data_IF_913938308368
#
_entry.id   IF_913938308368
#
_cell.length_a   1.000
_cell.length_b   1.000
_cell.length_c   1.000
_cell.angle_alpha   90.00
_cell.angle_beta   90.00
_cell.angle_gamma   90.00
#
_symmetry.space_group_name_H-M   'P 1'
#
loop_
_entity.id
_entity.type
_entity.pdbx_description
1 polymer ?
#
# COMPACT_ATOMS: atom_id res chain seq x y z
N UNK A 1 -51.47 -36.40 32.08
CA UNK A 1 -50.58 -35.66 31.01
C UNK A 1 -49.16 -35.44 31.98
N UNK A 2 -48.41 -36.77 31.86
CA UNK A 2 -46.51 -36.75 32.54
C UNK A 2 -45.93 -35.68 31.54
N UNK A 3 -45.24 -34.92 32.07
CA UNK A 3 -44.05 -34.07 31.83
C UNK A 3 -42.85 -34.96 31.13
N UNK A 4 -43.07 -34.73 29.89
CA UNK A 4 -41.61 -35.53 29.27
C UNK A 4 -40.36 -34.72 29.82
N UNK A 5 -39.85 -35.25 30.35
CA UNK A 5 -38.70 -35.09 31.35
C UNK A 5 -37.58 -35.29 29.71
N UNK A 6 -37.15 -34.19 29.49
CA UNK A 6 -35.87 -34.22 28.17
C UNK A 6 -35.04 -34.48 28.78
N UNK A 7 -34.66 -35.87 28.85
CA UNK A 7 -32.61 -35.99 29.49
C UNK A 7 -32.27 -35.72 28.45
N UNK A 8 -31.08 -34.59 28.98
CA UNK A 8 -30.36 -34.04 28.40
C UNK A 8 -29.01 -34.81 28.47
N UNK A 9 -28.50 -35.79 26.94
CA UNK A 9 -27.90 -36.58 26.80
C UNK A 9 -26.29 -35.73 26.41
N UNK A 10 -25.33 -36.23 27.77
CA UNK A 10 -24.30 -35.16 27.11
C UNK A 10 -23.57 -35.45 26.06
N UNK A 11 -22.57 -34.64 25.65
CA UNK A 11 -22.30 -35.23 24.59
C UNK A 11 -20.93 -36.06 24.74
N UNK A 12 -20.97 -36.92 23.71
CA UNK A 12 -19.50 -37.87 24.13
C UNK A 12 -18.54 -37.03 24.27
N UNK A 13 -17.43 -37.55 24.75
CA UNK A 13 -16.10 -36.73 25.47
C UNK A 13 -15.61 -37.14 24.04
N UNK A 14 -15.40 -37.98 22.58
CA UNK A 14 -15.27 -38.26 21.22
C UNK A 14 -15.83 -36.74 20.68
N UNK A 15 -16.77 -36.60 20.45
CA UNK A 15 -18.02 -35.19 19.93
C UNK A 15 -17.13 -34.32 20.46
N UNK A 16 -16.67 -33.58 21.93
CA UNK A 16 -16.13 -32.39 22.23
C UNK A 16 -15.23 -32.34 21.35
N UNK A 17 -14.09 -33.65 21.45
CA UNK A 17 -12.94 -33.76 21.25
C UNK A 17 -12.99 -33.24 19.32
N UNK A 18 -13.86 -33.55 18.67
CA UNK A 18 -13.70 -33.37 17.10
C UNK A 18 -14.37 -31.97 17.10
N UNK A 19 -14.78 -31.21 17.88
CA UNK A 19 -15.22 -29.63 17.54
C UNK A 19 -13.94 -29.02 18.04
N UNK A 20 -13.39 -29.45 19.21
CA UNK A 20 -11.85 -28.63 19.52
C UNK A 20 -11.01 -28.41 18.53
N UNK A 21 -10.72 -29.63 17.74
CA UNK A 21 -9.81 -29.96 16.39
C UNK A 21 -10.57 -29.30 15.02
N UNK A 22 -11.88 -28.96 15.36
CA UNK A 22 -12.29 -28.47 13.96
C UNK A 22 -12.21 -26.93 13.84
N UNK A 23 -12.32 -26.44 15.20
CA UNK A 23 -11.85 -25.16 15.56
C UNK A 23 -10.62 -24.70 15.93
N UNK A 24 -9.42 -25.55 15.67
CA UNK A 24 -7.95 -24.97 15.55
C UNK A 24 -7.71 -25.36 14.27
N UNK A 25 -8.39 -26.47 13.51
CA UNK A 25 -7.90 -25.97 11.98
C UNK A 25 -8.26 -24.87 10.93
N UNK A 26 -9.34 -24.30 11.76
CA UNK A 26 -9.93 -22.86 11.71
C UNK A 26 -9.03 -21.97 11.60
N UNK A 27 -8.48 -21.93 13.03
CA UNK A 27 -7.66 -20.79 13.45
C UNK A 27 -6.11 -21.17 12.70
N UNK A 28 -5.67 -22.36 12.84
CA UNK A 28 -5.16 -22.24 11.46
C UNK A 28 -4.61 -22.42 10.17
N UNK A 29 -5.81 -22.23 9.25
CA UNK A 29 -6.06 -21.69 8.58
C UNK A 29 -6.16 -20.37 8.13
N UNK A 30 -6.54 -19.54 9.05
CA UNK A 30 -6.80 -18.44 9.41
C UNK A 30 -5.20 -17.28 9.51
N UNK A 31 -4.51 -18.38 10.66
CA UNK A 31 -3.07 -18.17 10.38
C UNK A 31 -2.89 -18.15 9.17
N UNK A 32 -2.68 -19.22 8.55
CA UNK A 32 -2.34 -19.23 7.05
C UNK A 32 -1.93 -18.03 6.47
N UNK A 33 -3.62 -17.94 6.32
CA UNK A 33 -3.86 -16.74 5.58
C UNK A 33 -3.46 -15.27 5.88
N UNK A 34 -3.61 -15.16 6.81
CA UNK A 34 -3.32 -14.03 7.75
C UNK A 34 -1.01 -13.82 6.78
N UNK A 35 -0.82 -14.90 7.06
CA UNK A 35 1.06 -15.04 7.15
C UNK A 35 1.31 -15.12 5.84
N UNK A 36 0.58 -15.38 4.55
CA UNK A 36 0.66 -15.21 3.27
C UNK A 36 -0.15 -14.13 2.70
N UNK A 37 -1.50 -13.41 3.37
CA UNK A 37 -1.69 -11.93 2.89
C UNK A 37 -0.09 -10.82 3.55
N UNK A 38 0.36 -11.51 4.45
CA UNK A 38 1.62 -10.38 5.15
C UNK A 38 2.45 -10.24 3.98
N UNK A 39 2.57 -11.57 3.82
CA UNK A 39 4.56 -11.77 2.69
C UNK A 39 4.09 -10.86 1.54
N UNK A 40 2.80 -11.53 0.87
CA UNK A 40 2.40 -11.19 -0.33
C UNK A 40 1.28 -9.46 -0.71
N UNK A 41 1.79 -9.19 0.43
CA UNK A 41 1.10 -7.60 0.79
C UNK A 41 1.01 -6.54 -0.56
N UNK A 42 2.45 -6.67 -1.26
CA UNK A 42 2.10 -6.17 -2.26
C UNK A 42 1.53 -6.54 -3.61
N UNK A 43 1.55 -7.95 -3.55
CA UNK A 43 0.91 -8.69 -4.53
C UNK A 43 -0.39 -8.63 -4.38
N UNK A 44 -1.23 -8.93 -3.82
CA UNK A 44 -2.55 -10.23 -3.75
C UNK A 44 -3.81 -8.89 -3.98
N UNK A 45 -4.43 -9.14 -4.26
CA UNK A 45 -6.25 -9.00 -4.17
C UNK A 45 -6.95 -9.66 -3.30
N UNK A 46 -6.30 -10.99 -2.86
CA UNK A 46 -7.11 -11.40 -1.78
C UNK A 46 -7.92 -11.14 -0.17
N UNK A 47 -9.12 -11.15 -0.47
CA UNK A 47 -9.46 -10.68 1.06
C UNK A 47 -9.41 -11.72 2.08
N UNK A 48 -9.38 -11.70 3.06
CA UNK A 48 -9.03 -12.38 4.50
C UNK A 48 -9.54 -13.87 4.19
N UNK A 49 -10.90 -13.09 4.00
CA UNK A 49 -12.35 -14.59 3.88
C UNK A 49 -11.64 -15.60 2.92
N UNK A 50 -11.51 -14.91 1.88
CA UNK A 50 -11.00 -15.53 0.70
C UNK A 50 -9.81 -16.56 0.81
N UNK A 51 -8.68 -16.31 1.85
CA UNK A 51 -7.64 -16.69 1.82
C UNK A 51 -7.93 -18.00 2.61
N UNK A 52 -8.73 -17.78 4.03
CA UNK A 52 -8.84 -18.66 4.87
C UNK A 52 -9.61 -19.51 4.10
N UNK A 53 -10.89 -19.59 3.64
CA UNK A 53 -11.39 -20.51 3.24
C UNK A 53 -10.69 -21.25 1.94
N UNK A 54 -9.82 -20.61 1.25
CA UNK A 54 -8.65 -21.58 0.76
C UNK A 54 -7.96 -22.41 1.22
N UNK A 55 -7.47 -21.54 2.61
CA UNK A 55 -6.48 -22.43 3.52
C UNK A 55 -7.06 -23.70 4.03
N UNK A 56 -8.56 -23.39 4.37
CA UNK A 56 -9.42 -24.62 5.27
C UNK A 56 -9.28 -25.80 4.40
N UNK A 57 -9.98 -25.47 2.66
CA UNK A 57 -10.07 -26.25 1.50
C UNK A 57 -8.78 -27.24 1.06
N UNK A 58 -7.32 -26.45 1.67
CA UNK A 58 -5.96 -26.88 1.60
C UNK A 58 -5.69 -27.99 2.75
N UNK A 59 -6.16 -27.73 3.54
CA UNK A 59 -6.12 -28.58 4.97
C UNK A 59 -6.88 -30.11 5.13
N UNK A 60 -8.36 -29.90 4.03
CA UNK A 60 -9.45 -30.78 4.27
C UNK A 60 -8.48 -31.54 3.16
N UNK A 61 -8.40 -31.54 1.67
CA UNK A 61 -7.47 -31.72 0.82
C UNK A 61 -6.25 -32.41 1.22
N UNK A 62 -5.46 -32.15 1.94
CA UNK A 62 -4.17 -32.11 2.76
C UNK A 62 -4.55 -33.40 3.89
N UNK A 63 -5.33 -33.60 4.48
CA UNK A 63 -5.58 -34.49 5.37
C UNK A 63 -6.27 -35.89 4.39
N UNK A 64 -6.93 -35.90 3.42
CA UNK A 64 -7.16 -36.99 2.79
C UNK A 64 -5.77 -37.25 2.18
N UNK A 65 -5.58 -36.36 1.65
CA UNK A 65 -4.46 -36.52 0.56
C UNK A 65 -3.08 -37.74 1.63
N UNK A 66 -3.48 -36.91 2.96
CA UNK A 66 -2.33 -37.58 3.86
C UNK A 66 -2.80 -38.74 4.28
N UNK A 67 -3.98 -39.63 4.33
CA UNK A 67 -4.79 -40.88 4.73
C UNK A 67 -4.32 -41.69 3.62
N UNK A 68 -4.68 -41.30 2.17
CA UNK A 68 -3.97 -42.02 1.70
C UNK A 68 -3.05 -42.39 1.05
N UNK A 69 -2.03 -41.14 1.35
CA UNK A 69 -0.51 -41.87 1.22
C UNK A 69 0.05 -42.84 2.27
N UNK A 70 -0.11 -42.13 3.86
CA UNK A 70 0.14 -43.16 4.75
C UNK A 70 -0.83 -44.30 5.08
N UNK A 71 -1.31 -44.45 4.37
CA UNK A 71 -2.44 -45.86 4.43
C UNK A 71 -3.37 -45.76 5.99
N UNK A 72 -3.46 -44.55 6.54
CA UNK A 72 -4.16 -44.59 8.06
C UNK A 72 -5.36 -44.28 8.25
N UNK A 73 -5.65 -44.36 8.52
CA UNK A 73 -7.06 -44.42 9.14
C UNK A 73 -7.24 -43.49 10.00
N UNK A 74 -6.52 -42.99 10.83
CA UNK A 74 -6.59 -42.04 11.60
C UNK A 74 -5.90 -40.69 11.22
N UNK A 75 -6.63 -39.99 10.88
CA UNK A 75 -6.67 -38.29 9.98
C UNK A 75 -6.35 -37.47 11.12
N UNK A 76 -6.17 -37.79 12.59
CA UNK A 76 -6.31 -36.95 13.73
C UNK A 76 -4.60 -36.99 14.23
N UNK A 77 -3.69 -37.83 13.90
CA UNK A 77 -2.58 -38.00 14.04
C UNK A 77 -1.58 -36.77 14.01
N UNK A 78 -0.85 -35.89 14.98
CA UNK A 78 -0.20 -35.10 14.52
C UNK A 78 0.77 -34.81 13.27
N UNK A 79 1.40 -35.85 12.75
CA UNK A 79 2.20 -36.22 11.11
C UNK A 79 1.04 -35.29 10.65
N UNK A 80 -0.46 -36.28 10.08
CA UNK A 80 -1.10 -35.95 9.47
C UNK A 80 -1.88 -34.84 9.71
N UNK A 81 -1.63 -33.69 10.67
CA UNK A 81 -2.16 -32.21 10.66
C UNK A 81 -0.38 -31.65 10.07
N UNK A 82 -0.06 -31.70 10.54
CA UNK A 82 1.48 -31.11 9.97
C UNK A 82 1.58 -31.29 8.12
N UNK A 83 1.02 -32.37 8.15
CA UNK A 83 1.27 -32.69 6.47
C UNK A 83 0.15 -31.91 5.66
N UNK A 84 -0.89 -32.07 6.60
CA UNK A 84 -2.28 -31.18 5.79
C UNK A 84 -1.73 -29.74 5.71
N UNK A 85 -0.95 -29.24 7.13
CA UNK A 85 -0.65 -27.79 7.24
C UNK A 85 0.26 -27.08 6.27
N UNK A 86 1.22 -28.54 5.59
CA UNK A 86 2.00 -28.08 4.64
C UNK A 86 1.23 -27.90 3.35
N UNK A 87 0.81 -29.00 2.88
CA UNK A 87 -0.34 -28.88 2.02
C UNK A 87 -1.51 -27.81 1.87
N UNK A 88 -1.84 -27.21 2.51
CA UNK A 88 -2.62 -25.96 2.56
C UNK A 88 -2.14 -24.63 2.08
N UNK A 89 -0.52 -24.34 2.80
CA UNK A 89 0.17 -23.66 3.00
C UNK A 89 0.49 -23.46 1.66
N UNK A 90 0.71 -24.45 0.67
CA UNK A 90 1.34 -24.86 -0.83
C UNK A 90 0.47 -24.36 -1.59
N UNK A 91 -0.95 -24.57 -1.42
CA UNK A 91 -2.60 -24.75 -2.13
C UNK A 91 -2.79 -23.23 -2.36
N UNK A 92 -3.06 -22.47 -1.03
CA UNK A 92 -2.90 -20.77 -0.60
C UNK A 92 -1.86 -20.38 -1.36
N UNK A 93 -0.61 -20.55 -1.54
CA UNK A 93 0.61 -19.83 -1.73
C UNK A 93 0.54 -19.98 -3.58
N UNK A 94 -0.22 -21.07 -3.86
CA UNK A 94 0.10 -21.50 -5.55
C UNK A 94 -1.37 -20.37 -6.08
N UNK A 95 -2.85 -20.35 -5.18
CA UNK A 95 -3.57 -19.74 -5.56
C UNK A 95 -3.39 -18.42 -5.66
N UNK A 96 -2.50 -18.16 -4.59
CA UNK A 96 -2.18 -16.56 -4.53
C UNK A 96 -1.36 -16.36 -6.04
N UNK A 97 -0.27 -16.84 -6.01
CA UNK A 97 0.83 -16.57 -7.51
C UNK A 97 -0.18 -16.95 -8.55
N UNK A 98 -1.13 -17.26 -9.28
CA UNK A 98 -1.89 -17.02 -10.46
C UNK A 98 -3.31 -16.44 -10.56
N UNK A 99 -3.31 -16.13 -8.81
CA UNK A 99 -4.61 -14.83 -9.05
C UNK A 99 -3.50 -13.48 -9.27
N UNK A 100 -2.45 -13.46 -8.64
CA UNK A 100 -1.94 -12.39 -9.17
C UNK A 100 -1.10 -12.33 -10.46
N UNK A 101 -1.29 -13.31 -11.19
CA UNK A 101 -0.46 -13.33 -12.36
C UNK A 101 -1.94 -13.26 -13.63
N UNK A 102 -3.07 -13.68 -12.70
CA UNK A 102 -4.29 -13.19 -13.87
C UNK A 102 -5.17 -12.20 -13.37
N UNK A 103 -4.87 -11.26 -12.28
CA UNK A 103 -5.24 -10.16 -12.30
C UNK A 103 -3.97 -9.47 -11.78
N UNK A 104 -3.23 -8.80 -12.61
CA UNK A 104 -2.05 -7.94 -12.88
C UNK A 104 -2.45 -6.55 -12.23
N UNK A 105 -1.90 -5.74 -10.83
CA UNK A 105 -2.88 -5.07 -10.34
C UNK A 105 -2.58 -4.16 -12.16
N UNK A 106 -3.21 -3.05 -12.40
CA UNK A 106 -2.95 -2.30 -13.35
C UNK A 106 -2.21 -1.19 -13.11
N UNK A 107 -0.80 -1.65 -13.87
CA UNK A 107 -0.03 -0.41 -13.72
C UNK A 107 -0.33 0.78 -13.79
N UNK A 108 -0.01 1.46 -12.92
CA UNK A 108 0.05 2.98 -13.44
C UNK A 108 -0.02 3.83 -14.29
N UNK A 109 -1.35 3.88 -15.10
CA UNK A 109 -1.49 5.17 -16.25
C UNK A 109 0.02 5.53 -16.70
N UNK A 110 0.87 5.51 -17.87
CA UNK A 110 1.82 6.36 -18.29
C UNK A 110 2.11 7.58 -17.92
N UNK A 111 2.68 8.87 -17.17
CA UNK A 111 2.60 9.99 -16.53
C UNK A 111 2.17 10.97 -17.70
N UNK A 112 2.68 10.73 -19.10
CA UNK A 112 1.81 11.56 -19.65
C UNK A 112 0.18 11.24 -20.48
N UNK A 113 -0.56 9.99 -19.94
CA UNK A 113 -1.75 9.89 -20.01
C UNK A 113 -2.32 10.53 -18.51
N UNK A 114 -1.25 10.92 -18.01
CA UNK A 114 -2.20 11.43 -16.28
C UNK A 114 -1.82 12.74 -16.89
N UNK A 115 -1.38 13.25 -17.15
CA UNK A 115 -0.82 14.81 -17.58
C UNK A 115 -1.99 14.88 -18.50
N UNK A 116 -2.55 14.80 -19.28
CA UNK A 116 -3.58 14.55 -20.55
C UNK A 116 -4.76 15.15 -19.78
N UNK A 117 -4.92 14.14 -18.81
CA UNK A 117 -6.36 14.38 -17.97
C UNK A 117 -6.10 15.78 -16.69
N UNK A 118 -5.40 16.74 -16.78
CA UNK A 118 -5.22 17.90 -16.41
C UNK A 118 -5.12 17.94 -15.19
N UNK A 119 -5.56 19.40 -14.38
CA UNK A 119 -5.00 19.11 -12.99
C UNK A 119 -6.70 18.97 -12.82
N UNK A 120 -6.54 18.41 -11.30
CA UNK A 120 -7.80 18.07 -10.67
C UNK A 120 -7.60 18.30 -8.89
N UNK A 121 -8.91 17.85 -8.31
CA UNK A 121 -8.90 17.78 -6.09
C UNK A 121 -7.69 16.81 -6.47
N UNK A 122 -7.42 15.40 -6.98
CA UNK A 122 -6.42 14.46 -6.93
C UNK A 122 -5.17 14.54 -8.00
N UNK A 123 -5.19 15.42 -8.61
CA UNK A 123 -3.66 15.89 -9.88
C UNK A 123 -3.67 17.02 -9.56
N UNK A 124 -2.16 17.79 -9.28
CA UNK A 124 -1.53 18.84 -9.41
C UNK A 124 -0.07 18.92 -9.79
N UNK A 125 -0.05 19.72 -10.94
CA UNK A 125 1.03 19.68 -11.94
C UNK A 125 2.04 20.85 -11.33
N UNK A 126 3.11 20.62 -11.35
CA UNK A 126 4.66 21.71 -10.92
C UNK A 126 5.31 21.39 -12.12
N UNK A 127 5.82 22.36 -12.43
CA UNK A 127 7.30 22.71 -13.55
C UNK A 127 8.53 22.21 -13.05
N UNK A 128 8.67 22.61 -11.57
CA UNK A 128 9.96 22.44 -11.14
C UNK A 128 9.85 22.24 -9.41
N UNK A 129 10.38 21.29 -8.73
CA UNK A 129 10.68 21.23 -7.57
C UNK A 129 11.32 21.81 -6.64
N UNK A 130 12.22 22.87 -7.44
CA UNK A 130 13.67 23.74 -6.78
C UNK A 130 13.68 24.95 -7.65
N UNK A 131 14.16 25.03 -9.08
CA UNK A 131 14.38 25.47 -10.14
C UNK A 131 13.34 27.04 -10.09
N UNK A 132 13.65 27.91 -9.65
CA UNK A 132 12.41 29.25 -10.51
C UNK A 132 12.72 29.39 -11.77
N UNK A 133 11.73 28.76 -12.80
CA UNK A 133 12.25 29.36 -14.30
C UNK A 133 12.31 30.92 -14.27
N UNK A 134 11.44 31.84 -13.51
CA UNK A 134 11.74 33.40 -13.66
C UNK A 134 12.89 33.71 -13.50
N UNK A 135 13.46 33.11 -12.20
CA UNK A 135 15.01 34.21 -11.55
C UNK A 135 16.17 33.20 -12.31
N UNK A 136 16.01 31.94 -12.76
CA UNK A 136 17.54 31.11 -13.26
C UNK A 136 18.04 30.44 -12.24
N UNK A 137 17.00 30.27 -10.90
CA UNK A 137 18.02 30.14 -9.83
C UNK A 137 16.75 29.01 -8.89
N UNK A 138 17.54 27.78 -7.99
CA UNK A 138 17.28 27.42 -6.88
C UNK A 138 16.33 28.48 -5.61
N UNK A 139 15.34 27.87 -5.40
CA UNK A 139 14.08 29.26 -4.48
C UNK A 139 13.69 28.09 -3.95
N UNK A 140 13.95 28.35 -2.74
CA UNK A 140 13.66 27.69 -1.39
C UNK A 140 11.90 27.78 -1.35
N UNK A 141 11.42 28.86 -1.86
CA UNK A 141 9.95 28.91 -2.30
C UNK A 141 9.15 28.16 -2.99
N UNK A 142 9.66 27.56 -3.90
CA UNK A 142 9.21 25.84 -4.67
C UNK A 142 9.21 25.04 -4.09
N UNK A 143 10.68 24.74 -3.30
CA UNK A 143 10.76 23.75 -2.31
C UNK A 143 9.12 23.29 -1.17
N UNK A 144 8.75 24.99 -0.76
CA UNK A 144 7.83 24.96 -0.05
C UNK A 144 6.52 24.49 -0.25
N UNK A 145 5.81 25.37 -2.20
CA UNK A 145 5.18 25.05 -2.56
C UNK A 145 4.65 23.10 -2.83
N UNK A 146 6.08 22.52 -3.24
CA UNK A 146 5.83 20.78 -3.23
C UNK A 146 5.90 20.24 -1.65
N UNK A 147 6.06 20.40 -0.79
CA UNK A 147 5.80 20.00 0.78
C UNK A 147 4.76 20.08 1.28
N UNK A 148 4.37 21.89 1.13
CA UNK A 148 2.55 22.44 0.96
C UNK A 148 1.79 21.52 0.11
N UNK A 149 2.11 20.55 -1.13
CA UNK A 149 1.35 20.39 -1.32
C UNK A 149 0.85 18.85 -1.23
N UNK A 150 2.23 18.14 -0.81
CA UNK A 150 2.41 16.95 -0.60
C UNK A 150 1.45 16.92 0.82
N UNK A 151 1.80 17.99 2.04
CA UNK A 151 0.97 17.68 2.90
C UNK A 151 -1.00 17.81 2.81
N UNK A 152 -1.24 18.44 1.89
CA UNK A 152 -2.31 18.91 1.59
C UNK A 152 -3.22 17.62 0.94
N UNK A 153 -2.15 16.75 0.18
CA UNK A 153 -2.86 15.50 -0.15
C UNK A 153 -2.92 14.12 0.97
N UNK A 154 -2.04 14.07 1.70
CA UNK A 154 -1.74 13.38 2.86
C UNK A 154 -2.90 13.45 3.84
N UNK A 155 -3.10 14.89 4.46
CA UNK A 155 -4.35 15.09 5.09
C UNK A 155 -5.79 15.29 4.42
N UNK A 156 -5.83 14.55 3.34
CA UNK A 156 -6.87 14.65 2.15
C UNK A 156 -7.03 12.99 2.11
N UNK A 157 -7.99 12.99 0.68
CA UNK A 157 -8.12 11.35 -0.14
C UNK A 157 -6.85 10.95 -0.36
N UNK A 158 -5.31 11.61 -0.53
CA UNK A 158 -4.20 11.37 -1.27
C UNK A 158 -4.65 12.06 -2.54
N UNK A 159 -3.28 11.43 -3.74
CA UNK A 159 -3.60 12.38 -5.09
C UNK A 159 -2.40 11.48 -5.21
N UNK A 160 -2.07 12.55 -6.37
CA UNK A 160 -1.45 12.44 -7.53
C UNK A 160 -0.22 14.10 -7.39
N UNK A 161 0.91 14.22 -7.75
CA UNK A 161 1.58 15.17 -7.76
C UNK A 161 2.73 14.73 -9.02
N UNK A 162 2.79 15.95 -10.12
CA UNK A 162 3.61 15.68 -11.10
C UNK A 162 4.51 17.16 -11.25
N UNK A 163 6.15 16.47 -11.17
CA UNK A 163 6.81 17.65 -11.42
C UNK A 163 7.65 17.29 -12.31
N UNK A 164 7.94 18.66 -13.72
CA UNK A 164 8.73 18.42 -14.57
C UNK A 164 7.37 18.66 -15.54
N UNK A 165 6.20 19.17 -15.41
CA UNK A 165 4.41 19.33 -15.79
C UNK A 165 4.29 20.75 -15.41
N UNK A 166 4.41 21.50 -16.80
CA UNK A 166 3.02 22.84 -16.87
C UNK A 166 2.08 22.84 -16.52
N UNK A 167 1.09 23.54 -16.50
CA UNK A 167 -0.03 23.81 -16.19
C UNK A 167 -1.02 23.32 -17.09
N UNK A 168 -0.31 23.37 -19.04
CA UNK A 168 -0.86 23.02 -19.72
C UNK A 168 -1.02 21.60 -19.90
N UNK A 169 -0.09 21.08 -18.81
CA UNK A 169 0.06 19.06 -18.91
C UNK A 169 0.92 19.04 -20.12
N UNK A 170 1.88 19.66 -20.59
CA UNK A 170 3.05 19.75 -21.34
C UNK A 170 4.49 18.88 -20.11
N UNK A 171 5.02 17.34 -20.61
CA UNK A 171 6.18 17.58 -20.20
C UNK A 171 7.58 18.00 -20.35
N UNK A 172 7.86 18.97 -19.97
CA UNK A 172 9.02 19.91 -19.87
C UNK A 172 10.27 19.77 -19.50
N UNK A 173 10.07 18.63 -18.80
CA UNK A 173 11.45 17.50 -17.38
C UNK A 173 12.19 18.41 -16.20
N UNK A 174 12.61 17.68 -15.36
CA UNK A 174 13.51 18.06 -14.48
C UNK A 174 15.05 18.78 -14.56
N UNK A 175 15.90 18.80 -15.55
CA UNK A 175 16.88 19.12 -15.88
C UNK A 175 17.46 19.99 -15.21
N UNK A 176 16.58 21.09 -15.28
CA UNK A 176 16.90 22.62 -14.37
C UNK A 176 17.06 22.44 -13.09
N UNK A 177 16.38 21.35 -12.44
CA UNK A 177 16.26 20.66 -10.98
C UNK A 177 17.24 20.01 -10.79
N UNK A 178 17.64 19.09 -11.63
CA UNK A 178 18.83 18.04 -11.30
C UNK A 178 20.22 18.82 -11.77
N UNK A 179 19.84 20.01 -12.07
CA UNK A 179 21.31 20.68 -12.12
C UNK A 179 21.34 21.39 -11.10
N UNK A 180 20.93 21.46 -9.88
CA UNK A 180 21.39 22.37 -8.76
C UNK A 180 21.14 21.20 -7.62
N UNK A 181 21.56 19.74 -8.21
CA UNK A 181 22.24 18.63 -7.49
C UNK A 181 23.41 18.10 -7.89
N UNK A 182 24.19 17.64 -6.59
CA UNK A 182 25.68 16.90 -6.97
C UNK A 182 25.76 16.07 -7.96
N UNK A 183 24.71 15.36 -8.35
CA UNK A 183 24.56 14.34 -9.20
C UNK A 183 22.91 14.69 -9.83
N UNK A 184 23.29 14.91 -11.12
CA UNK A 184 22.13 15.45 -11.78
C UNK A 184 20.91 14.13 -12.47
N UNK A 185 20.47 13.42 -11.19
CA UNK A 185 20.39 12.21 -11.58
C UNK A 185 18.85 11.98 -10.86
N UNK A 186 17.79 10.86 -11.53
CA UNK A 186 16.35 10.58 -10.62
C UNK A 186 16.89 10.37 -9.42
N UNK A 187 17.65 9.22 -8.42
CA UNK A 187 18.05 8.38 -7.94
C UNK A 187 18.65 10.04 -6.20
N UNK A 188 19.13 10.89 -7.16
CA UNK A 188 19.47 12.10 -6.25
C UNK A 188 18.58 12.71 -5.84
N UNK A 189 17.77 13.19 -6.77
CA UNK A 189 16.29 14.12 -6.89
C UNK A 189 15.24 13.50 -5.55
N UNK A 190 15.23 12.26 -6.36
CA UNK A 190 14.44 11.65 -5.36
C UNK A 190 14.82 11.77 -3.51
N UNK A 191 16.16 10.81 -3.27
CA UNK A 191 16.68 11.05 -2.32
C UNK A 191 16.61 12.85 -1.51
N UNK A 192 16.86 13.95 -2.10
CA UNK A 192 16.37 15.02 -2.16
C UNK A 192 15.66 15.50 -1.23
N UNK A 193 14.18 14.90 -2.25
CA UNK A 193 12.94 15.05 -1.83
C UNK A 193 12.62 14.90 -0.65
N UNK A 194 13.27 13.14 -0.44
CA UNK A 194 12.95 12.70 0.86
C UNK A 194 13.72 13.02 2.09
N UNK A 195 14.54 13.96 1.83
CA UNK A 195 15.75 14.51 2.84
C UNK A 195 14.67 16.03 3.59
N UNK A 196 14.23 16.57 2.47
CA UNK A 196 13.85 17.90 2.22
C UNK A 196 11.91 17.49 3.20
N UNK A 197 11.03 16.48 3.24
CA UNK A 197 9.98 15.76 3.07
C UNK A 197 10.12 15.52 4.98
N UNK A 198 11.38 14.56 5.40
CA UNK A 198 11.51 13.96 6.49
C UNK A 198 12.09 15.64 7.59
N UNK A 199 12.81 16.85 6.95
CA UNK A 199 12.70 17.96 7.38
C UNK A 199 11.16 18.55 8.12
N UNK A 200 10.72 18.60 6.81
CA UNK A 200 9.17 19.87 7.03
C UNK A 200 8.14 18.85 7.36
N UNK A 201 7.89 17.63 7.11
CA UNK A 201 6.67 16.94 7.26
C UNK A 201 6.89 15.54 8.26
N UNK A 202 8.17 15.39 8.69
CA UNK A 202 8.46 13.97 9.59
C UNK A 202 8.87 13.07 8.65
N UNK A 203 9.79 12.29 9.44
CA UNK A 203 10.02 10.74 8.88
C UNK A 203 8.88 10.25 8.50
N UNK A 204 7.91 9.86 9.25
CA UNK A 204 7.05 8.98 8.74
C UNK A 204 5.78 9.24 7.85
N UNK A 205 5.63 10.72 7.57
CA UNK A 205 4.97 11.19 6.65
C UNK A 205 6.14 11.08 5.47
N UNK A 206 7.11 11.72 5.49
CA UNK A 206 8.08 11.16 4.30
C UNK A 206 8.20 9.74 3.84
N UNK A 207 7.76 8.96 4.21
CA UNK A 207 7.88 7.43 4.04
C UNK A 207 6.37 6.77 3.45
N UNK A 208 6.16 7.66 3.05
CA UNK A 208 4.07 7.49 2.66
C UNK A 208 3.97 8.00 1.26
N UNK A 209 4.79 8.62 0.54
CA UNK A 209 4.50 9.07 -1.12
C UNK A 209 5.61 8.08 -1.80
N UNK A 210 5.37 7.76 -2.35
CA UNK A 210 6.03 6.78 -3.50
C UNK A 210 6.53 7.22 -5.37
N UNK A 211 7.67 7.82 -5.33
CA UNK A 211 7.86 8.77 -6.49
C UNK A 211 8.19 7.19 -7.61
N UNK A 212 8.28 7.46 -8.68
CA UNK A 212 8.37 6.94 -10.25
C UNK A 212 8.81 8.24 -11.44
N UNK A 213 9.30 7.55 -12.11
CA UNK A 213 9.87 8.68 -13.39
C UNK A 213 10.01 7.79 -14.56
N UNK A 214 9.46 8.64 -15.46
CA UNK A 214 9.56 8.30 -16.88
C UNK A 214 10.45 9.77 -17.87
N UNK A 215 11.08 8.81 -18.91
CA UNK A 215 11.65 10.22 -19.58
C UNK A 215 10.46 10.95 -20.71
N UNK A 216 10.43 12.50 -20.59
CA UNK A 216 9.69 12.86 -21.74
C UNK A 216 9.90 13.02 -22.87
N UNK A 217 8.99 13.17 -23.98
CA UNK A 217 9.43 12.89 -25.03
C UNK A 217 10.10 14.24 -25.50
N UNK A 218 10.41 15.11 -25.30
CA UNK A 218 11.25 16.21 -25.52
C UNK A 218 12.75 16.05 -24.62
N UNK A 219 13.04 15.22 -24.37
CA UNK A 219 14.09 15.03 -22.91
C UNK A 219 14.21 14.74 -21.73
N UNK A 220 14.56 14.45 -20.90
CA UNK A 220 14.72 14.85 -19.60
C UNK A 220 13.48 14.04 -18.97
N UNK A 221 13.82 13.88 -17.26
CA UNK A 221 12.65 13.02 -16.91
C UNK A 221 11.52 13.97 -15.94
N UNK A 222 10.62 12.97 -16.18
CA UNK A 222 9.21 13.53 -15.02
C UNK A 222 8.99 12.74 -14.51
N UNK A 223 8.64 13.29 -13.04
CA UNK A 223 8.59 12.74 -11.56
C UNK A 223 6.78 12.38 -11.30
N UNK A 224 6.38 11.06 -11.18
CA UNK A 224 4.80 11.31 -10.61
C UNK A 224 5.26 10.97 -9.16
N UNK A 225 4.42 11.71 -8.05
CA UNK A 225 4.65 11.46 -6.64
C UNK A 225 3.17 10.85 -6.40
N UNK A 226 2.62 10.03 -6.10
CA UNK A 226 1.60 9.20 -5.72
C UNK A 226 1.97 9.43 -4.23
N UNK A 227 0.60 10.12 -3.82
CA UNK A 227 0.72 10.20 -2.35
C UNK A 227 -0.48 9.93 -1.85
N UNK A 228 -0.83 9.13 -0.65
CA UNK A 228 -1.92 8.12 0.15
C UNK A 228 -2.41 8.82 0.77
N UNK A 229 -3.45 8.95 1.36
CA UNK A 229 -3.91 9.46 2.83
C UNK A 229 -3.00 9.02 3.80
N UNK A 230 -2.75 9.89 4.60
CA UNK A 230 -1.97 9.51 6.03
C UNK A 230 -3.00 9.12 7.10
N UNK A 231 -2.83 7.81 7.97
CA UNK A 231 -3.47 7.78 9.44
C UNK A 231 -3.85 8.96 10.02
N UNK A 232 -2.59 9.62 10.38
CA UNK A 232 -2.62 10.56 11.13
C UNK A 232 -2.27 12.02 10.46
N UNK A 233 -2.81 13.53 11.13
CA UNK A 233 -2.56 14.29 10.63
C UNK A 233 -1.06 15.10 10.62
N UNK A 234 -0.67 15.56 9.36
CA UNK A 234 0.62 15.60 8.95
C UNK A 234 0.85 17.01 9.04
N UNK A 235 1.63 17.80 9.68
CA UNK A 235 1.72 18.99 9.92
C UNK A 235 3.04 19.62 8.76
N UNK A 236 2.91 20.50 8.42
CA UNK A 236 4.15 21.46 7.41
C UNK A 236 4.69 22.24 8.28
N UNK A 237 6.13 21.92 8.58
CA UNK A 237 7.24 22.89 9.21
C UNK A 237 7.82 23.98 8.02
N UNK A 238 8.07 24.66 8.38
CA UNK A 238 8.94 25.94 7.85
C UNK A 238 10.29 25.45 7.31
N UNK A 239 10.55 25.95 6.31
CA UNK A 239 12.09 25.85 6.38
C UNK A 239 13.03 25.19 6.98
N UNK A 240 13.92 24.14 6.82
CA UNK A 240 14.79 23.44 7.84
C UNK A 240 14.16 22.96 9.05
N UNK A 241 12.92 22.82 9.19
CA UNK A 241 11.49 22.19 10.12
C UNK A 241 11.76 23.11 11.29
N UNK A 242 11.62 24.67 10.91
CA UNK A 242 11.90 25.50 11.92
C UNK A 242 10.21 25.85 11.47
N UNK A 243 9.73 26.96 12.60
CA UNK A 243 8.68 28.09 12.69
C UNK A 243 7.33 26.87 13.26
N UNK A 244 5.85 27.46 12.84
CA UNK A 244 4.87 26.76 13.92
C UNK A 244 4.42 26.23 12.50
N UNK A 245 3.99 24.87 13.34
CA UNK A 245 3.33 23.68 12.48
C UNK A 245 1.99 24.41 11.94
N UNK A 246 1.93 23.84 10.39
CA UNK A 246 1.11 24.38 10.13
C UNK A 246 -0.06 23.23 9.60
N UNK A 247 -1.30 23.65 8.92
CA UNK A 247 -2.06 22.13 8.51
C UNK A 247 -2.82 22.76 7.33
N UNK A 248 -1.99 21.82 6.67
CA UNK A 248 -2.95 21.93 5.13
C UNK A 248 -3.59 20.68 4.54
N UNK A 249 -5.07 20.83 3.88
CA UNK A 249 -5.68 20.24 3.37
C UNK A 249 -6.31 20.33 1.93
N UNK A 250 -6.37 19.40 1.22
CA UNK A 250 -6.71 19.77 -0.59
C UNK A 250 -8.38 19.84 -0.30
N UNK A 251 -9.13 21.30 -0.58
CA UNK A 251 -10.60 21.24 -0.58
C UNK A 251 -10.98 21.19 -2.38
N UNK A 252 -11.55 20.72 -3.01
CA UNK A 252 -11.44 20.90 -4.57
C UNK A 252 -9.91 21.17 -5.16
N UNK A 253 -9.95 21.90 -5.91
CA UNK A 253 -8.68 22.18 -6.91
C UNK A 253 -7.70 23.11 -5.75
N UNK A 254 -8.32 23.16 -4.84
CA UNK A 254 -7.59 24.04 -3.88
C UNK A 254 -6.54 23.44 -2.68
N UNK A 255 -5.27 24.00 -2.40
CA UNK A 255 -4.51 23.61 -1.09
C UNK A 255 -4.70 25.17 0.14
N UNK A 256 -5.05 24.88 0.88
CA UNK A 256 -6.21 25.28 2.00
C UNK A 256 -5.67 24.44 3.68
N UNK A 257 -4.76 26.29 4.19
CA UNK A 257 -4.64 26.04 5.32
C UNK A 257 -5.49 25.80 6.41
N UNK A 258 -5.79 25.25 7.00
CA UNK A 258 -7.11 24.94 8.80
C UNK A 258 -6.03 26.16 9.99
N UNK A 259 -7.42 26.56 10.35
CA UNK A 259 -6.30 26.83 11.70
C UNK A 259 -6.40 25.52 12.77
N UNK A 260 -5.40 25.70 13.46
CA UNK A 260 -5.46 24.65 14.62
C UNK A 260 -5.93 25.00 16.38
N UNK A 261 -7.18 25.27 16.38
CA UNK A 261 -7.52 26.12 17.32
C UNK A 261 -7.18 24.46 18.89
#
# INVERSE_FOLDING_TARGET
MEPTNGSFVPASPDLIWMVFIQQALVLIAWVIGLVVRRVLKNRMTMSTASATLTGLAGLWGGLVLAGWIFDSGDLWKPGMIGFAAVVALLVVSAVAVVLARLNPRPGLPPISETAALGESETREFKSSARWNVRTGKRDEAMETVIAKTVSAFLNSGGGTLLIGVDDEGRLIGLDDDYATLKSPDADRFELWMRGMWGQRLGTNAAALPILDFASAPSGGDVCRVTIPPSPRPVYLLGPKGKGAPELWVRVGNSTRRLEVS
#
